data_IF_975991610338
#
_entry.id   IF_975991610338
#
_cell.length_a   1.000
_cell.length_b   1.000
_cell.length_c   1.000
_cell.angle_alpha   90.00
_cell.angle_beta   90.00
_cell.angle_gamma   90.00
#
_symmetry.space_group_name_H-M   'P 1'
#
loop_
_entity.id
_entity.type
_entity.pdbx_description
1 polymer ?
#
# COMPACT_ATOMS: atom_id res chain seq x y z
N UNK A 1 -5.10 22.97 -0.30
CA UNK A 1 -4.06 21.73 -0.08
C UNK A 1 -3.34 21.44 -1.77
N UNK A 2 -3.91 21.39 -2.20
CA UNK A 2 -2.76 20.51 -3.61
C UNK A 2 -1.77 21.70 -4.42
N UNK A 3 -2.71 23.03 -4.44
CA UNK A 3 -0.88 24.17 -4.23
C UNK A 3 -0.10 24.11 -3.76
N UNK A 4 -0.36 23.94 -2.25
CA UNK A 4 0.77 23.87 -1.21
C UNK A 4 1.57 22.89 -2.03
N UNK A 5 1.23 21.59 -1.80
CA UNK A 5 1.67 20.27 -2.30
C UNK A 5 2.60 20.84 -3.68
N UNK A 6 1.95 21.11 -4.50
CA UNK A 6 2.77 21.17 -5.85
C UNK A 6 3.86 22.52 -5.96
N UNK A 7 3.80 23.42 -4.96
CA UNK A 7 4.79 24.43 -4.60
C UNK A 7 5.69 24.33 -3.94
N UNK A 8 5.62 23.06 -2.67
CA UNK A 8 6.64 22.15 -2.12
C UNK A 8 6.92 21.20 -3.10
N UNK A 9 6.29 20.64 -4.40
CA UNK A 9 6.99 19.55 -4.70
C UNK A 9 6.83 18.14 -3.98
N UNK A 10 5.46 18.31 -3.40
CA UNK A 10 5.41 16.55 -2.69
C UNK A 10 4.62 15.89 -3.11
N UNK A 11 5.70 14.50 -3.69
CA UNK A 11 5.20 13.83 -4.20
C UNK A 11 3.74 13.22 -3.93
N UNK A 12 2.66 12.74 -4.61
CA UNK A 12 1.15 12.40 -4.24
C UNK A 12 1.15 11.08 -4.34
N UNK A 13 0.85 9.87 -3.14
CA UNK A 13 0.28 8.83 -3.66
C UNK A 13 -1.03 8.36 -3.44
N UNK A 14 -1.97 8.45 -4.24
CA UNK A 14 -3.43 8.54 -4.13
C UNK A 14 -4.22 7.09 -4.41
N UNK A 15 -4.87 6.72 -3.29
CA UNK A 15 -5.86 5.10 -3.35
C UNK A 15 -6.61 5.53 -4.13
N UNK A 16 -6.87 5.03 -5.16
CA UNK A 16 -7.50 4.71 -5.97
C UNK A 16 -7.76 3.28 -6.42
N UNK A 17 -8.40 2.34 -5.74
CA UNK A 17 -9.11 0.86 -5.43
C UNK A 17 -9.47 0.51 -7.17
N UNK A 18 -9.98 0.86 -7.57
CA UNK A 18 -10.69 0.65 -9.22
C UNK A 18 -11.12 2.13 -9.74
N UNK A 19 -10.76 1.79 -11.23
CA UNK A 19 -11.46 3.03 -11.98
C UNK A 19 -12.80 3.37 -12.38
N UNK A 20 -13.51 2.14 -11.50
CA UNK A 20 -14.76 1.69 -12.09
C UNK A 20 -15.45 2.58 -10.78
N UNK A 21 -17.00 2.99 -10.32
CA UNK A 21 -17.06 3.40 -8.90
C UNK A 21 -17.81 2.34 -8.67
N UNK A 22 -18.59 1.43 -9.51
CA UNK A 22 -19.01 0.34 -8.84
C UNK A 22 -18.34 -0.53 -7.63
N UNK A 23 -16.84 -0.84 -8.20
CA UNK A 23 -16.05 -1.64 -7.53
C UNK A 23 -15.48 -0.64 -6.40
N UNK A 24 -15.58 0.86 -6.55
CA UNK A 24 -14.58 2.07 -5.15
C UNK A 24 -15.52 1.95 -3.89
N UNK A 25 -17.54 2.25 -4.39
CA UNK A 25 -17.98 3.04 -3.20
C UNK A 25 -18.53 1.32 -2.58
N UNK A 26 -18.57 0.17 -2.90
CA UNK A 26 -18.57 -0.44 -1.95
C UNK A 26 -17.31 -0.27 -0.57
N UNK A 27 -15.86 -0.12 -1.12
CA UNK A 27 -15.17 -0.50 -0.23
C UNK A 27 -14.94 0.80 0.76
N UNK A 28 -14.99 2.30 -0.15
CA UNK A 28 -14.68 3.62 0.76
C UNK A 28 -15.58 4.46 0.34
N UNK A 29 -16.79 3.74 0.26
CA UNK A 29 -18.24 4.54 0.85
C UNK A 29 -19.01 5.26 -0.82
N UNK A 30 -20.39 5.75 -0.52
CA UNK A 30 -20.80 6.64 -1.34
C UNK A 30 -20.31 7.74 -1.94
N UNK A 31 -20.41 8.45 -2.75
CA UNK A 31 -19.39 9.04 -3.70
C UNK A 31 -17.94 9.47 -3.83
N UNK A 32 -17.61 8.55 -2.82
CA UNK A 32 -15.85 8.82 -2.62
C UNK A 32 -15.04 8.71 -3.82
N UNK A 33 -15.98 7.65 -4.54
CA UNK A 33 -15.23 7.76 -6.40
C UNK A 33 -15.40 8.91 -7.41
N UNK A 34 -16.32 9.57 -6.91
CA UNK A 34 -16.40 10.91 -7.81
C UNK A 34 -15.64 12.24 -7.07
N UNK A 35 -15.46 12.15 -5.83
CA UNK A 35 -14.55 12.91 -5.02
C UNK A 35 -12.65 12.85 -5.46
N UNK A 36 -12.80 11.53 -5.24
CA UNK A 36 -11.59 10.67 -5.97
C UNK A 36 -11.13 11.67 -7.48
N UNK A 37 -11.58 11.26 -8.67
CA UNK A 37 -11.69 11.86 -9.70
C UNK A 37 -11.97 13.08 -9.94
N UNK A 38 -12.12 13.91 -9.48
CA UNK A 38 -12.25 15.51 -8.98
C UNK A 38 -10.72 16.04 -9.19
N UNK A 39 -10.41 15.40 -7.21
CA UNK A 39 -8.96 15.71 -6.87
C UNK A 39 -7.97 15.51 -8.09
N UNK A 40 -8.21 14.39 -8.19
CA UNK A 40 -7.03 13.53 -9.29
C UNK A 40 -6.87 14.72 -10.40
N UNK A 41 -8.28 15.20 -10.95
CA UNK A 41 -8.24 16.07 -12.15
C UNK A 41 -7.57 17.66 -12.05
N UNK A 42 -8.05 18.05 -10.48
CA UNK A 42 -7.18 19.21 -9.93
C UNK A 42 -5.46 19.21 -9.37
N UNK A 43 -5.15 17.64 -9.30
CA UNK A 43 -3.53 17.65 -9.31
C UNK A 43 -3.24 17.77 -10.28
N UNK A 44 -3.88 17.24 -11.73
CA UNK A 44 -3.39 16.92 -13.41
C UNK A 44 -3.33 18.42 -13.61
N UNK A 45 -4.33 19.23 -13.11
CA UNK A 45 -4.34 20.69 -13.85
C UNK A 45 -3.15 22.12 -13.55
N UNK A 46 -2.75 20.94 -11.72
CA UNK A 46 -1.21 22.29 -11.08
C UNK A 46 -0.10 21.24 -11.79
N UNK A 47 -0.21 20.15 -12.97
CA UNK A 47 0.95 19.92 -13.49
C UNK A 47 0.99 18.04 -13.18
N UNK A 48 0.57 17.63 -11.62
CA UNK A 48 1.06 16.49 -11.19
C UNK A 48 0.63 15.35 -12.34
N UNK A 49 1.81 13.96 -12.49
CA UNK A 49 1.74 13.27 -13.44
C UNK A 49 1.22 13.78 -14.82
N UNK A 50 2.01 14.91 -15.41
CA UNK A 50 2.34 15.05 -16.37
C UNK A 50 3.97 15.19 -16.87
N UNK A 51 4.00 14.39 -17.99
CA UNK A 51 5.40 14.78 -18.59
C UNK A 51 6.06 15.74 -18.63
N UNK A 52 7.71 15.77 -18.09
CA UNK A 52 8.59 16.86 -18.07
C UNK A 52 7.65 18.11 -16.65
N UNK A 53 6.78 17.81 -15.83
CA UNK A 53 6.39 18.53 -14.86
C UNK A 53 7.11 18.78 -13.40
N UNK A 54 8.10 17.50 -13.40
CA UNK A 54 8.92 17.20 -12.15
C UNK A 54 7.41 17.00 -11.00
N UNK A 55 6.35 16.69 -11.56
CA UNK A 55 5.01 16.56 -9.90
C UNK A 55 5.00 15.51 -10.11
N UNK A 56 5.14 13.80 -8.82
CA UNK A 56 4.75 12.85 -9.30
C UNK A 56 3.75 12.20 -8.47
N UNK A 57 2.37 11.50 -9.35
CA UNK A 57 1.65 11.32 -9.09
C UNK A 57 1.13 10.48 -9.15
N UNK A 58 1.50 8.94 -8.16
CA UNK A 58 1.49 7.72 -7.94
C UNK A 58 -0.05 7.35 -7.53
N UNK A 59 -0.38 6.01 -8.19
CA UNK A 59 -2.37 5.53 -7.92
C UNK A 59 -1.66 4.38 -7.11
N UNK A 60 -2.94 4.09 -6.23
CA UNK A 60 -2.49 2.48 -5.47
C UNK A 60 -4.07 1.75 -5.50
N UNK A 61 -3.91 0.55 -6.09
CA UNK A 61 -4.17 -0.59 -6.20
C UNK A 61 -4.29 -1.31 -5.18
N UNK A 62 -5.84 -1.64 -4.58
CA UNK A 62 -6.03 -2.96 -3.84
C UNK A 62 -7.26 -3.82 -4.77
N UNK A 63 -6.89 -4.94 -4.30
CA UNK A 63 -7.84 -6.41 -4.46
C UNK A 63 -9.56 -5.62 -3.98
N UNK A 64 -10.30 -5.61 -4.41
CA UNK A 64 -11.85 -5.68 -4.09
C UNK A 64 -12.69 -6.54 -3.12
N UNK A 65 -11.64 -7.50 -3.09
CA UNK A 65 -11.77 -8.88 -1.86
C UNK A 65 -10.54 -10.08 -2.02
N UNK A 66 -11.12 -10.99 -1.65
CA UNK A 66 -9.93 -12.03 -1.14
C UNK A 66 -9.33 -12.78 -1.99
N UNK A 67 -8.29 -12.27 -2.63
CA UNK A 67 -8.14 -12.44 -3.62
C UNK A 67 -6.88 -12.03 -4.40
N UNK A 68 -5.46 -12.36 -5.04
CA UNK A 68 -4.56 -11.39 -5.06
C UNK A 68 -4.56 -11.01 -6.48
N UNK A 69 -3.99 -9.27 -6.22
CA UNK A 69 -3.93 -8.32 -7.65
C UNK A 69 -3.43 -9.37 -9.04
N UNK A 70 -3.85 -8.72 -10.15
CA UNK A 70 -3.17 -9.32 -11.34
C UNK A 70 -1.54 -8.36 -11.83
N UNK A 71 -0.95 -8.86 -12.47
CA UNK A 71 0.12 -8.17 -12.77
C UNK A 71 0.46 -6.57 -13.09
N UNK A 72 1.11 -6.25 -12.02
CA UNK A 72 1.23 -4.40 -11.97
C UNK A 72 0.83 -3.77 -12.98
N UNK A 73 1.99 -4.43 -14.28
CA UNK A 73 2.25 -3.54 -15.33
C UNK A 73 0.65 -3.59 -16.23
N UNK A 74 -0.09 -5.37 -16.37
CA UNK A 74 -1.05 -5.09 -17.24
C UNK A 74 -1.93 -4.11 -16.31
N UNK A 75 -2.46 -3.88 -14.68
CA UNK A 75 -2.94 -3.19 -14.29
C UNK A 75 -3.06 -1.72 -14.70
N UNK A 76 -1.53 -1.38 -14.31
CA UNK A 76 -1.02 -0.37 -14.62
C UNK A 76 -1.58 0.42 -16.14
N UNK A 77 -0.90 -0.39 -17.29
CA UNK A 77 -1.81 -0.41 -18.67
C UNK A 77 -3.28 0.28 -18.21
N UNK A 78 -4.38 -0.87 -18.07
CA UNK A 78 -5.31 -0.55 -17.87
C UNK A 78 -6.00 0.67 -17.45
N UNK A 79 -5.44 0.89 -15.94
CA UNK A 79 -5.85 1.98 -15.73
C UNK A 79 -5.40 3.85 -16.19
N UNK A 80 -4.22 3.72 -16.72
CA UNK A 80 -4.23 4.53 -17.73
C UNK A 80 -4.55 4.95 -19.27
N UNK A 81 -4.97 3.76 -19.68
CA UNK A 81 -6.02 3.90 -20.32
C UNK A 81 -7.56 4.20 -19.69
N UNK A 82 -8.38 3.60 -19.25
CA UNK A 82 -9.67 4.09 -19.06
C UNK A 82 -9.84 4.92 -18.11
N UNK A 83 -8.66 5.68 -17.34
CA UNK A 83 -8.54 6.99 -16.51
C UNK A 83 -8.43 7.96 -17.33
N UNK A 84 -7.41 8.11 -18.44
CA UNK A 84 -7.70 8.76 -19.66
C UNK A 84 -8.67 8.79 -20.67
N UNK A 85 -9.41 7.76 -20.88
CA UNK A 85 -10.13 7.92 -21.89
C UNK A 85 -11.52 8.47 -21.48
N UNK A 86 -11.81 8.08 -20.02
CA UNK A 86 -13.15 8.89 -19.14
C UNK A 86 -12.74 9.89 -18.61
N UNK A 87 -12.00 10.28 -17.92
CA UNK A 87 -12.02 11.39 -17.03
C UNK A 87 -10.21 12.57 -17.54
N UNK A 88 -9.64 12.30 -18.20
CA UNK A 88 -8.67 12.77 -18.69
C UNK A 88 -7.71 13.05 -17.95
N UNK A 89 -7.25 11.71 -17.15
CA UNK A 89 -6.48 11.96 -15.85
C UNK A 89 -5.34 10.82 -16.26
N UNK A 90 -4.16 11.50 -16.14
CA UNK A 90 -2.58 11.66 -16.25
C UNK A 90 -1.94 10.59 -14.91
N UNK A 91 -1.11 10.06 -14.73
CA UNK A 91 -0.58 9.60 -13.38
C UNK A 91 0.54 8.89 -14.04
N UNK A 92 1.54 9.03 -12.65
CA UNK A 92 2.53 8.11 -12.81
C UNK A 92 3.05 6.90 -13.31
N UNK A 93 2.74 5.71 -11.85
CA UNK A 93 3.05 4.43 -11.48
C UNK A 93 1.98 4.42 -11.33
N UNK A 94 1.08 3.06 -11.20
CA UNK A 94 0.60 2.17 -10.73
C UNK A 94 1.10 1.17 -9.02
N UNK A 95 0.84 1.67 -8.11
CA UNK A 95 1.50 0.60 -7.16
C UNK A 95 0.28 -0.32 -6.55
N UNK A 96 0.55 -1.35 -6.98
CA UNK A 96 -0.62 -2.84 -6.18
C UNK A 96 -0.07 -3.18 -5.25
N UNK A 97 -0.89 -3.50 -3.90
CA UNK A 97 -1.07 -3.69 -3.01
C UNK A 97 -2.02 -4.99 -2.87
N UNK A 98 -0.97 -5.74 -1.87
CA UNK A 98 -2.05 -6.96 -1.47
C UNK A 98 -2.90 -6.49 -0.01
N UNK A 99 -4.37 -6.82 0.10
CA UNK A 99 -4.78 -6.88 0.85
C UNK A 99 -4.57 -7.86 2.44
N UNK A 100 -4.00 -7.16 3.22
CA UNK A 100 -3.07 -7.25 4.78
C UNK A 100 -4.17 -7.96 5.47
N UNK A 101 -4.59 -9.44 5.39
CA UNK A 101 -5.12 -9.58 6.60
C UNK A 101 -5.53 -9.69 8.35
N UNK A 102 -5.63 -8.27 8.45
CA UNK A 102 -5.53 -7.92 10.00
C UNK A 102 -6.32 -6.93 10.34
N UNK A 103 -6.68 -6.25 11.60
CA UNK A 103 -7.89 -5.37 11.95
C UNK A 103 -9.20 -5.19 11.46
N UNK A 104 -9.50 -4.83 10.38
CA UNK A 104 -10.82 -4.71 9.87
C UNK A 104 -11.53 -5.26 8.59
N UNK A 105 -9.79 -5.63 7.72
CA UNK A 105 -10.71 -6.87 6.95
C UNK A 105 -9.86 -7.74 7.20
N UNK A 106 -9.15 -8.34 8.24
CA UNK A 106 -9.63 -9.62 9.08
C UNK A 106 -11.07 -9.73 9.64
N UNK A 107 -11.18 -9.18 10.45
CA UNK A 107 -12.89 -8.82 10.78
C UNK A 107 -13.85 -9.44 9.60
N UNK A 108 -13.48 -8.57 8.48
CA UNK A 108 -14.68 -8.36 7.56
C UNK A 108 -14.65 -10.00 6.57
N UNK A 109 -13.33 -10.39 6.19
CA UNK A 109 -13.23 -11.56 6.00
C UNK A 109 -13.96 -12.86 6.83
N UNK A 110 -13.55 -12.36 8.11
CA UNK A 110 -14.32 -13.54 9.64
C UNK A 110 -15.54 -13.61 9.54
N UNK A 111 -16.24 -12.71 9.04
CA UNK A 111 -17.90 -12.30 8.92
C UNK A 111 -18.28 -12.47 8.06
N UNK A 112 -17.65 -13.55 6.79
CA UNK A 112 -18.26 -14.01 5.54
C UNK A 112 -17.49 -15.46 5.66
N UNK A 113 -16.63 -16.09 6.60
CA UNK A 113 -15.83 -17.12 6.58
C UNK A 113 -14.96 -17.16 5.49
N UNK A 114 -14.31 -16.29 5.30
CA UNK A 114 -13.18 -16.31 3.94
C UNK A 114 -11.71 -16.26 4.94
N UNK A 115 -12.02 -15.71 5.77
CA UNK A 115 -10.36 -15.80 6.63
C UNK A 115 -9.49 -16.92 5.93
N UNK A 116 -9.53 -17.90 6.85
CA UNK A 116 -8.98 -19.17 6.21
C UNK A 116 -8.58 -19.29 5.31
N UNK A 117 -9.25 -19.26 4.18
CA UNK A 117 -9.09 -19.55 2.77
C UNK A 117 -8.55 -18.15 2.43
N UNK A 118 -8.48 -17.45 2.95
CA UNK A 118 -7.96 -16.35 2.20
C UNK A 118 -6.16 -16.01 2.90
N UNK A 119 -5.89 -16.51 3.90
CA UNK A 119 -4.48 -16.77 4.63
C UNK A 119 -4.09 -17.92 4.26
N UNK A 120 -4.59 -19.07 3.90
CA UNK A 120 -4.00 -20.23 2.72
C UNK A 120 -4.29 -19.86 1.81
N UNK A 121 -4.59 -18.80 0.80
CA UNK A 121 -4.16 -18.52 -0.34
C UNK A 121 -3.04 -17.80 -0.58
N UNK A 122 -2.37 -16.82 0.58
CA UNK A 122 -1.19 -16.12 0.72
C UNK A 122 -0.31 -17.22 1.10
N UNK A 123 -0.26 -17.85 1.98
CA UNK A 123 0.25 -19.18 2.07
C UNK A 123 0.88 -20.04 1.24
N UNK A 124 0.24 -20.54 0.31
CA UNK A 124 0.55 -21.02 -0.82
C UNK A 124 1.24 -20.68 -1.86
N UNK A 125 0.53 -19.07 -1.73
CA UNK A 125 1.20 -17.87 -2.92
C UNK A 125 2.59 -17.66 -2.49
N UNK A 126 3.68 -18.07 -1.29
CA UNK A 126 4.44 -17.31 -0.80
C UNK A 126 5.69 -17.32 -1.72
N UNK A 127 6.37 -16.29 -1.72
CA UNK A 127 7.71 -16.22 -3.25
C UNK A 127 8.30 -15.79 -2.50
N UNK A 128 9.69 -16.25 -2.41
CA UNK A 128 10.90 -16.39 -1.74
C UNK A 128 11.62 -14.78 -2.81
N UNK A 129 11.41 -14.81 -3.84
CA UNK A 129 12.03 -13.25 -4.45
C UNK A 129 11.39 -12.17 -3.92
N UNK A 130 10.15 -11.98 -3.22
CA UNK A 130 9.65 -10.65 -2.82
C UNK A 130 10.71 -10.40 -1.27
N UNK A 131 11.01 -11.61 -0.72
CA UNK A 131 12.30 -11.38 0.84
C UNK A 131 12.73 -10.22 0.74
N UNK A 132 14.08 -10.09 -0.46
CA UNK A 132 14.84 -9.03 0.05
C UNK A 132 14.42 -7.76 -0.48
N UNK A 133 13.15 -7.74 -0.87
CA UNK A 133 12.20 -5.88 -1.27
C UNK A 133 11.55 -5.56 -0.02
N UNK A 134 11.38 -6.62 0.80
CA UNK A 134 10.38 -5.74 2.32
C UNK A 134 10.99 -5.01 2.46
N UNK A 135 10.20 -4.35 3.36
CA UNK A 135 10.43 -3.31 3.57
C UNK A 135 10.93 -3.24 5.80
N UNK A 136 9.82 -3.94 5.98
CA UNK A 136 10.87 -4.53 7.31
C UNK A 136 11.90 -4.56 7.54
N UNK A 137 12.56 -4.90 6.33
CA UNK A 137 14.37 -5.02 6.55
C UNK A 137 15.50 -4.23 6.09
N UNK A 138 14.56 -2.51 5.85
CA UNK A 138 15.60 -1.48 5.86
C UNK A 138 14.70 -0.24 6.58
N UNK A 139 13.07 -0.48 7.19
CA UNK A 139 12.57 0.98 7.58
C UNK A 139 12.15 0.26 9.18
N UNK A 140 11.94 1.20 9.87
CA UNK A 140 11.24 1.04 11.23
C UNK A 140 10.30 2.22 11.32
N UNK A 141 8.71 1.65 11.94
CA UNK A 141 7.87 2.01 12.44
C UNK A 141 7.84 2.93 13.79
N UNK A 142 7.88 4.34 14.23
CA UNK A 142 7.72 4.81 15.26
C UNK A 142 6.41 5.02 15.44
N UNK A 143 5.65 4.45 16.65
CA UNK A 143 4.57 5.38 16.90
C UNK A 143 4.61 6.98 17.78
N UNK A 144 3.97 6.99 18.11
CA UNK A 144 3.15 8.56 18.55
C UNK A 144 4.07 8.85 20.43
N UNK A 145 4.70 7.60 20.83
CA UNK A 145 4.88 7.40 21.99
C UNK A 145 6.59 6.87 21.70
N UNK A 146 7.00 7.11 20.55
CA UNK A 146 8.46 6.86 20.14
C UNK A 146 8.89 5.18 20.36
N UNK A 147 7.87 4.51 20.13
CA UNK A 147 7.82 2.78 20.54
C UNK A 147 7.87 2.31 18.84
N UNK A 148 9.17 1.64 18.73
CA UNK A 148 9.77 0.84 17.88
C UNK A 148 8.76 -0.63 17.17
N UNK A 149 8.63 -0.44 15.74
CA UNK A 149 8.18 -1.88 14.77
C UNK A 149 8.74 -1.74 13.85
N UNK A 150 9.00 -3.29 13.64
CA UNK A 150 9.73 -3.46 12.26
C UNK A 150 8.75 -2.73 11.13
N UNK A 151 7.87 -2.63 11.04
CA UNK A 151 6.45 -1.94 9.97
C UNK A 151 5.41 -1.35 10.79
N UNK A 152 5.04 -0.88 9.93
CA UNK A 152 3.49 -0.11 10.34
C UNK A 152 2.45 -0.79 10.17
N UNK A 153 2.75 -2.78 9.91
CA UNK A 153 1.52 -4.07 9.88
C UNK A 153 1.64 -4.56 11.13
N UNK A 154 3.02 -4.97 11.58
CA UNK A 154 3.91 -4.77 12.80
C UNK A 154 3.33 -3.84 13.90
N UNK A 155 3.14 -2.24 13.91
CA UNK A 155 2.39 -1.34 14.84
C UNK A 155 1.07 -1.77 14.87
N UNK A 156 0.63 -1.95 13.81
CA UNK A 156 -0.83 -2.07 13.91
C UNK A 156 -1.23 -2.99 14.45
N UNK A 157 -0.48 -4.17 14.32
CA UNK A 157 -0.49 -5.36 15.37
C UNK A 157 -0.83 -5.39 17.04
N UNK A 158 0.33 -4.24 17.30
CA UNK A 158 1.02 -4.48 18.62
C UNK A 158 2.31 -5.52 18.72
N UNK A 159 3.07 -5.70 17.36
CA UNK A 159 4.34 -6.42 17.48
C UNK A 159 5.43 -5.56 17.53
N UNK A 160 6.38 -5.25 18.28
CA UNK A 160 6.95 -4.67 18.45
C UNK A 160 8.76 -5.06 18.15
N UNK A 161 9.33 -4.28 17.87
CA UNK A 161 10.41 -4.58 16.56
C UNK A 161 11.47 -5.95 17.77
N UNK A 162 11.96 -6.67 16.52
CA UNK A 162 12.58 -7.79 17.17
C UNK A 162 11.81 -8.29 18.35
N UNK A 163 10.62 -8.35 18.21
CA UNK A 163 9.72 -9.35 19.98
C UNK A 163 10.15 -7.97 20.98
N UNK A 164 11.11 -7.23 21.14
CA UNK A 164 11.68 -6.24 22.16
C UNK A 164 10.45 -4.78 22.19
N UNK A 165 9.65 -4.63 23.46
CA UNK A 165 9.49 -3.14 23.37
C UNK A 165 10.81 -2.55 23.65
N UNK A 166 11.11 -1.26 22.69
CA UNK A 166 11.97 -0.61 22.97
C UNK A 166 11.24 1.15 22.53
N UNK A 167 12.26 2.59 22.53
CA UNK A 167 11.99 3.24 21.93
C UNK A 167 12.71 4.04 21.26
N UNK A 168 12.85 5.07 20.32
CA UNK A 168 13.47 6.06 20.25
C UNK A 168 14.36 6.64 20.82
N UNK A 169 14.13 6.70 21.85
CA UNK A 169 14.73 7.37 22.67
C UNK A 169 15.55 6.31 23.87
N UNK A 170 15.89 5.48 23.93
CA UNK A 170 16.63 4.12 24.18
C UNK A 170 17.76 4.00 23.53
N UNK A 171 17.44 4.18 21.76
CA UNK A 171 18.69 3.76 21.26
C UNK A 171 19.60 4.84 20.94
N UNK A 172 21.04 4.96 20.69
CA UNK A 172 21.88 6.20 20.26
C UNK A 172 21.29 6.50 18.80
N UNK A 173 21.68 5.41 17.84
CA UNK A 173 21.75 5.22 16.61
C UNK A 173 20.87 3.88 15.94
N UNK A 174 20.00 4.22 14.72
CA UNK A 174 19.43 2.84 13.96
C UNK A 174 20.43 1.69 14.12
N UNK A 175 21.55 1.92 13.74
CA UNK A 175 22.10 0.83 13.16
C UNK A 175 22.65 -0.29 14.65
N UNK A 176 21.86 0.28 15.71
CA UNK A 176 22.03 -0.87 16.62
C UNK A 176 20.74 -1.72 16.62
N UNK A 177 19.95 -1.42 15.54
CA UNK A 177 18.61 -2.39 15.27
C UNK A 177 19.04 -3.33 14.17
N UNK A 178 20.73 -3.10 13.35
CA UNK A 178 20.64 -4.17 12.36
C UNK A 178 21.78 -5.60 12.59
N UNK A 179 20.69 -6.31 12.39
CA UNK A 179 21.11 -7.64 11.96
C UNK A 179 19.96 -8.39 13.37
N UNK A 180 19.17 -7.46 13.89
CA UNK A 180 17.99 -8.12 14.60
C UNK A 180 16.88 -8.72 13.98
N UNK A 181 16.53 -10.11 14.94
CA UNK A 181 15.21 -10.44 14.14
C UNK A 181 14.22 -9.36 13.80
N UNK A 182 13.46 -9.61 13.04
CA UNK A 182 12.36 -9.28 12.43
C UNK A 182 10.92 -9.83 13.15
N UNK A 183 10.45 -9.37 13.98
CA UNK A 183 9.18 -9.48 14.62
C UNK A 183 8.02 -10.08 13.42
N UNK A 184 7.62 -11.36 13.16
CA UNK A 184 6.91 -12.16 12.14
C UNK A 184 5.60 -12.75 12.68
N UNK A 185 4.47 -12.78 11.66
CA UNK A 185 3.55 -13.17 12.11
C UNK A 185 2.44 -14.03 10.54
N UNK A 186 1.41 -14.39 10.70
CA UNK A 186 0.57 -14.74 9.53
C UNK A 186 0.01 -13.36 8.64
N UNK A 187 0.36 -12.23 8.99
CA UNK A 187 0.01 -11.20 8.26
C UNK A 187 1.37 -11.24 7.03
N UNK A 188 2.25 -11.28 7.24
CA UNK A 188 3.58 -11.39 6.50
C UNK A 188 3.82 -12.12 5.37
N UNK A 189 2.70 -12.86 5.26
CA UNK A 189 2.14 -13.44 3.95
C UNK A 189 1.91 -12.93 3.22
N UNK A 190 1.20 -11.35 3.47
CA UNK A 190 0.45 -10.43 2.69
C UNK A 190 1.58 -9.88 1.62
N UNK A 191 2.83 -9.65 2.82
CA UNK A 191 3.43 -8.83 1.75
C UNK A 191 4.47 -9.92 0.54
N UNK A 192 4.67 -11.35 0.75
CA UNK A 192 5.50 -11.82 0.41
C UNK A 192 4.24 -12.88 -0.87
N UNK A 193 3.21 -13.05 -0.65
CA UNK A 193 2.86 -13.60 -1.72
C UNK A 193 2.26 -12.84 -2.96
N UNK A 194 2.26 -13.98 -4.10
CA UNK A 194 2.02 -13.46 -5.14
C UNK A 194 3.69 -12.93 -6.15
N UNK A 195 3.72 -11.49 -6.53
CA UNK A 195 4.31 -10.75 -6.70
C UNK A 195 5.18 -9.92 -5.18
N UNK A 196 4.64 -10.09 -4.57
CA UNK A 196 5.10 -9.51 -2.84
C UNK A 196 4.26 -7.80 -3.32
N UNK A 197 4.31 -6.99 -1.87
CA UNK A 197 3.80 -6.08 -2.10
C UNK A 197 4.80 -5.43 -0.61
N UNK A 198 4.87 -3.99 -1.35
CA UNK A 198 5.27 -2.98 -0.48
C UNK A 198 4.35 -1.92 -0.67
N UNK A 199 4.81 -0.74 0.35
CA UNK A 199 4.46 0.56 -0.36
C UNK A 199 4.76 1.34 -1.66
N UNK A 200 5.34 0.44 -2.34
CA UNK A 200 6.40 0.79 -3.49
C UNK A 200 5.45 0.02 -4.62
N UNK A 201 4.62 -0.72 -4.47
CA UNK A 201 3.99 -2.17 -5.20
C UNK A 201 4.23 -2.98 -5.16
N UNK A 202 4.37 -3.95 -6.47
CA UNK A 202 4.80 -5.55 -6.04
C UNK A 202 6.48 -5.52 -6.13
N UNK A 203 6.60 -6.44 -5.52
CA UNK A 203 8.25 -6.53 -5.01
C UNK A 203 9.18 -7.33 -6.28
N UNK A 204 8.43 -8.06 -6.88
CA UNK A 204 9.05 -9.28 -8.05
C UNK A 204 8.29 -9.13 -8.91
N UNK A 205 8.85 -9.39 -10.24
CA UNK A 205 7.91 -9.37 -11.63
C UNK A 205 6.65 -10.06 -11.56
#
# INVERSE_FOLDING_TARGET
LAGFLAENRVEVVASLPCYESANVEPQRGRGVFARSIAALQRLNALGYGRPGSGLVLDLVHNPTGAFLPAAQTELERSYKRELWQRHAIEFDRLLTLTNMPIRRYAEWLARRGELEAYQALLVNHFNPAAVPGLMCRTTVSVDWRGELFDCDFNQALDLPCGGKRRTIFAIEAFDELDGEPIATGEHCFGCTAGAGSSCYGALAP
#
